data_IF_709858151515
#
_entry.id   IF_709858151515
#
_cell.length_a   1.000
_cell.length_b   1.000
_cell.length_c   1.000
_cell.angle_alpha   90.00
_cell.angle_beta   90.00
_cell.angle_gamma   90.00
#
_symmetry.space_group_name_H-M   'P 1'
#
loop_
_entity.id
_entity.type
_entity.pdbx_description
1 polymer ?
#
# COMPACT_ATOMS: atom_id res chain seq x y z
N UNK A 1 28.74 -7.88 13.09
CA UNK A 1 27.71 -7.79 14.04
C UNK A 1 26.45 -7.28 12.69
N UNK A 2 26.55 -6.50 12.11
CA UNK A 2 25.47 -6.09 10.97
C UNK A 2 24.56 -7.36 10.37
N UNK A 3 25.40 -8.05 9.64
CA UNK A 3 25.60 -9.46 8.78
C UNK A 3 24.86 -10.26 9.41
N UNK A 4 25.47 -10.19 10.87
CA UNK A 4 23.94 -11.50 11.65
C UNK A 4 22.75 -10.51 12.15
N UNK A 5 22.84 -9.57 12.22
CA UNK A 5 21.61 -8.95 12.71
C UNK A 5 20.74 -8.99 10.98
N UNK A 6 21.07 -8.67 10.01
CA UNK A 6 20.56 -8.86 9.02
C UNK A 6 20.18 -10.25 8.88
N UNK A 7 21.25 -11.19 8.88
CA UNK A 7 20.31 -12.69 8.70
C UNK A 7 19.31 -12.96 9.69
N UNK A 8 19.57 -12.56 10.46
CA UNK A 8 18.66 -12.63 11.66
C UNK A 8 17.19 -12.05 11.01
N UNK A 9 17.09 -11.05 10.89
CA UNK A 9 15.96 -10.38 10.66
C UNK A 9 15.48 -10.96 8.89
N UNK A 10 16.14 -11.54 8.25
CA UNK A 10 15.55 -12.47 7.22
C UNK A 10 15.13 -13.36 7.84
N UNK A 11 15.82 -14.29 8.64
CA UNK A 11 15.01 -15.29 8.89
C UNK A 11 13.66 -15.33 9.30
N UNK A 12 13.73 -14.24 10.21
CA UNK A 12 12.48 -13.86 10.84
C UNK A 12 10.74 -13.41 9.75
N UNK A 13 11.71 -12.62 8.43
CA UNK A 13 10.68 -12.16 7.41
C UNK A 13 10.53 -13.21 6.71
N UNK A 14 11.24 -14.19 6.74
CA UNK A 14 10.86 -15.35 5.61
C UNK A 14 9.97 -16.41 6.38
N UNK A 15 10.10 -16.15 7.88
CA UNK A 15 8.63 -16.91 9.06
C UNK A 15 7.33 -16.91 8.50
N UNK A 16 7.97 -14.99 9.01
CA UNK A 16 6.60 -14.10 9.03
C UNK A 16 5.99 -14.40 7.77
N UNK A 17 6.32 -14.29 6.66
CA UNK A 17 5.90 -14.44 5.17
C UNK A 17 5.94 -15.03 3.79
N UNK A 18 6.25 -16.63 4.95
CA UNK A 18 6.30 -18.18 4.34
C UNK A 18 4.87 -18.02 4.04
N UNK A 19 4.86 -19.28 3.47
CA UNK A 19 3.52 -19.91 2.64
C UNK A 19 2.20 -19.73 3.69
N UNK A 20 2.34 -19.92 5.07
CA UNK A 20 1.38 -19.89 6.18
C UNK A 20 0.62 -18.82 5.89
N UNK A 21 1.05 -17.79 5.99
CA UNK A 21 0.37 -16.37 5.88
C UNK A 21 0.37 -15.75 4.86
N UNK A 22 0.62 -16.28 3.26
CA UNK A 22 0.27 -15.98 2.21
C UNK A 22 -1.01 -16.65 1.58
N UNK A 23 -0.86 -18.06 2.33
CA UNK A 23 -2.26 -19.08 2.03
C UNK A 23 -3.12 -18.93 2.95
N UNK A 24 -3.40 -18.02 3.76
CA UNK A 24 -4.14 -17.53 4.81
C UNK A 24 -4.79 -16.02 4.40
N UNK A 25 -3.86 -15.34 4.00
CA UNK A 25 -4.35 -14.06 3.44
C UNK A 25 -5.43 -14.41 1.71
N UNK A 26 -4.76 -15.36 1.07
CA UNK A 26 -5.45 -15.75 -0.26
C UNK A 26 -6.33 -16.39 0.01
N UNK A 27 -6.54 -17.65 0.83
CA UNK A 27 -7.67 -18.43 1.15
C UNK A 27 -9.09 -17.35 1.28
N UNK A 28 -8.44 -16.52 2.68
CA UNK A 28 -9.53 -15.29 2.74
C UNK A 28 -10.10 -14.63 2.12
N UNK A 29 -9.37 -13.99 1.12
CA UNK A 29 -9.39 -13.50 -0.34
C UNK A 29 -10.54 -13.74 -1.15
N UNK A 30 -10.18 -15.61 -1.53
CA UNK A 30 -11.29 -16.31 -2.41
C UNK A 30 -12.43 -16.87 -1.49
N UNK A 31 -12.16 -17.25 -0.13
CA UNK A 31 -13.46 -17.60 0.93
C UNK A 31 -14.52 -16.03 0.75
N UNK A 32 -14.20 -14.51 0.82
CA UNK A 32 -14.80 -13.80 0.54
C UNK A 32 -15.89 -13.97 -0.93
N UNK A 33 -14.78 -13.63 -1.58
CA UNK A 33 -15.02 -13.78 -3.18
C UNK A 33 -16.43 -14.48 -3.57
N UNK A 34 -16.09 -16.16 -2.86
CA UNK A 34 -17.44 -17.08 -3.28
C UNK A 34 -18.15 -16.81 -2.44
N UNK A 35 -18.22 -16.20 -1.32
CA UNK A 35 -19.15 -15.91 -0.06
C UNK A 35 -19.94 -14.63 -0.67
N UNK A 36 -19.48 -14.21 -1.27
CA UNK A 36 -19.72 -12.76 -1.87
C UNK A 36 -20.55 -12.70 -3.56
N UNK A 37 -20.29 -14.38 -3.90
CA UNK A 37 -20.52 -14.40 -5.13
C UNK A 37 -20.30 -13.15 -6.53
N UNK A 38 -18.45 -13.50 -6.45
CA UNK A 38 -17.95 -12.80 -7.50
C UNK A 38 -18.38 -10.70 -7.27
N UNK A 39 -18.71 -10.29 -6.07
CA UNK A 39 -19.08 -8.87 -5.97
C UNK A 39 -18.29 -8.17 -6.37
N UNK A 40 -17.11 -8.24 -6.75
CA UNK A 40 -15.56 -7.60 -7.00
C UNK A 40 -15.90 -7.21 -8.85
N UNK A 41 -16.91 -8.33 -9.15
CA UNK A 41 -16.48 -8.24 -10.92
C UNK A 41 -18.72 -7.56 -10.96
N UNK A 42 -19.32 -8.09 -10.07
CA UNK A 42 -20.50 -7.53 -10.07
C UNK A 42 -21.05 -6.21 -10.02
N UNK A 43 -20.05 -5.66 -8.97
CA UNK A 43 -20.46 -4.02 -8.14
C UNK A 43 -19.60 -3.43 -8.55
N UNK A 44 -18.29 -3.49 -9.64
CA UNK A 44 -17.55 -2.63 -9.85
C UNK A 44 -17.70 -1.42 -10.53
N UNK A 45 -18.44 -1.13 -11.48
CA UNK A 45 -19.54 -0.20 -11.88
C UNK A 45 -20.28 0.68 -10.60
N UNK A 46 -21.13 0.08 -10.45
CA UNK A 46 -21.46 1.06 -9.07
C UNK A 46 -20.22 1.01 -7.62
N UNK A 47 -19.64 0.84 -7.89
CA UNK A 47 -18.36 1.16 -6.67
C UNK A 47 -17.66 2.25 -7.19
N UNK A 48 -17.11 2.67 -8.61
CA UNK A 48 -16.70 3.45 -9.44
C UNK A 48 -17.12 4.62 -9.33
N UNK A 49 -18.75 4.42 -9.58
CA UNK A 49 -19.77 5.50 -9.36
C UNK A 49 -19.85 6.08 -8.28
N UNK A 50 -19.61 5.15 -7.24
CA UNK A 50 -19.95 5.70 -5.86
C UNK A 50 -18.62 6.12 -5.12
N UNK A 51 -17.39 6.01 -5.81
CA UNK A 51 -16.02 6.64 -5.35
C UNK A 51 -16.51 8.20 -5.64
N UNK A 52 -17.19 8.56 -6.73
CA UNK A 52 -16.73 9.69 -6.92
C UNK A 52 -18.56 10.55 -6.64
N UNK A 53 -18.94 9.90 -5.93
CA UNK A 53 -20.51 10.76 -5.21
C UNK A 53 -20.85 10.02 -3.89
N UNK A 54 -20.48 11.85 -3.53
CA UNK A 54 -20.48 11.32 -1.71
C UNK A 54 -21.96 11.23 -1.41
N UNK A 55 -22.26 10.53 0.03
CA UNK A 55 -22.90 10.81 0.37
C UNK A 55 -23.31 12.11 1.18
N UNK A 56 -24.55 12.65 1.11
CA UNK A 56 -25.01 13.68 2.17
C UNK A 56 -25.29 13.10 3.42
N UNK A 57 -25.17 13.70 4.76
CA UNK A 57 -25.89 13.60 6.11
C UNK A 57 -25.21 12.41 6.66
N UNK A 58 -24.38 11.49 6.59
CA UNK A 58 -23.81 10.60 7.20
C UNK A 58 -23.07 11.09 8.14
N UNK A 59 -22.84 10.11 9.30
CA UNK A 59 -22.13 10.02 10.47
C UNK A 59 -20.75 9.88 9.86
N UNK A 60 -19.19 11.10 10.48
CA UNK A 60 -17.67 10.84 9.85
C UNK A 60 -17.33 12.06 9.77
N UNK A 61 -15.72 12.13 9.72
CA UNK A 61 -15.26 13.36 9.70
C UNK A 61 -14.82 13.58 8.58
N UNK A 62 -14.63 12.85 7.20
CA UNK A 62 -14.10 13.41 5.84
C UNK A 62 -15.38 12.77 5.07
N UNK A 63 -15.41 13.00 3.77
CA UNK A 63 -16.41 12.60 2.62
C UNK A 63 -15.68 11.05 2.42
N UNK A 64 -16.40 10.42 1.69
CA UNK A 64 -16.03 9.19 1.59
C UNK A 64 -14.96 8.43 0.37
N UNK A 65 -14.94 9.95 -0.64
CA UNK A 65 -13.59 9.83 -1.03
C UNK A 65 -12.50 10.69 -0.50
N UNK A 66 -12.69 11.12 0.44
CA UNK A 66 -11.64 11.87 1.25
C UNK A 66 -10.85 10.32 1.95
N UNK A 67 -11.56 9.88 2.54
CA UNK A 67 -11.37 8.45 3.02
C UNK A 67 -11.09 7.36 2.10
N UNK A 68 -11.26 7.25 0.55
CA UNK A 68 -10.43 6.64 0.08
C UNK A 68 -9.35 7.12 -0.71
N UNK A 69 -8.84 8.37 -0.69
CA UNK A 69 -7.81 9.74 -1.27
C UNK A 69 -6.92 9.20 -0.01
N UNK A 70 -7.46 9.00 1.84
CA UNK A 70 -6.49 8.99 2.73
C UNK A 70 -5.70 7.30 2.61
N UNK A 71 -6.68 6.31 2.03
CA UNK A 71 -6.38 5.23 2.18
C UNK A 71 -5.57 4.92 0.62
N UNK A 72 -5.64 5.59 -0.46
CA UNK A 72 -4.92 5.48 -1.40
C UNK A 72 -3.46 6.05 -1.39
N UNK A 73 -3.74 7.10 -0.35
CA UNK A 73 -1.99 7.54 -0.13
C UNK A 73 -1.22 6.56 0.44
N UNK A 74 -1.85 5.97 1.30
CA UNK A 74 -1.16 5.16 2.55
C UNK A 74 -0.49 3.94 1.38
N UNK A 75 -1.29 3.32 0.30
CA UNK A 75 -1.11 2.37 -0.53
C UNK A 75 -0.46 2.67 -1.72
N UNK A 76 -0.54 3.49 -2.23
CA UNK A 76 0.09 4.43 -3.14
C UNK A 76 1.22 4.86 -3.04
N UNK A 77 2.21 4.19 -3.21
CA UNK A 77 3.67 4.21 -2.69
C UNK A 77 4.90 3.76 -3.52
N UNK A 78 6.37 4.04 -2.78
CA UNK A 78 7.36 2.50 -3.00
C UNK A 78 6.76 1.33 -3.55
N UNK A 79 5.63 1.03 -3.36
CA UNK A 79 5.33 -1.06 -3.70
C UNK A 79 4.68 -0.71 -4.97
N UNK A 80 4.47 0.29 -5.71
CA UNK A 80 3.59 0.37 -6.89
C UNK A 80 5.04 0.69 -8.01
N UNK A 81 6.08 0.71 -7.71
CA UNK A 81 7.27 1.16 -8.95
C UNK A 81 8.17 0.16 -8.09
N UNK A 82 9.15 0.75 -6.97
CA UNK A 82 10.04 -0.51 -6.25
C UNK A 82 9.19 -1.97 -6.03
N UNK A 83 8.38 -1.95 -5.88
CA UNK A 83 8.06 -3.43 -5.26
C UNK A 83 7.67 -4.34 -6.89
N UNK A 84 7.02 -3.72 -7.16
CA UNK A 84 7.06 -4.24 -8.55
C UNK A 84 8.02 -4.39 -9.02
N UNK A 85 8.98 -3.54 -9.74
CA UNK A 85 10.42 -3.87 -10.35
C UNK A 85 10.49 -5.18 -9.16
N UNK A 86 11.31 -5.28 -8.14
CA UNK A 86 11.61 -6.24 -7.00
C UNK A 86 11.03 -7.41 -7.48
N UNK A 87 9.54 -7.61 -7.42
CA UNK A 87 9.05 -8.46 -7.89
C UNK A 87 9.35 -9.28 -9.18
N UNK A 88 9.25 -8.08 -10.06
CA UNK A 88 9.39 -8.64 -11.51
C UNK A 88 11.19 -9.45 -11.56
N UNK A 89 11.97 -8.68 -10.50
CA UNK A 89 13.64 -8.94 -10.63
C UNK A 89 13.46 -10.22 -10.17
N UNK A 90 13.02 -10.31 -9.10
CA UNK A 90 13.08 -11.79 -7.75
C UNK A 90 12.65 -13.12 -9.02
N UNK A 91 11.41 -12.84 -9.23
CA UNK A 91 9.87 -13.83 -9.26
C UNK A 91 9.73 -13.89 -10.94
N UNK A 92 10.78 -13.35 -12.00
CA UNK A 92 10.48 -13.41 -13.16
C UNK A 92 8.85 -12.46 -13.33
N UNK A 93 8.69 -12.26 -15.06
CA UNK A 93 7.81 -11.59 -15.44
C UNK A 93 6.32 -12.16 -14.64
N UNK A 94 6.35 -13.80 -14.49
CA UNK A 94 5.76 -14.31 -13.85
C UNK A 94 4.75 -13.58 -12.44
N UNK A 95 5.51 -13.29 -11.97
CA UNK A 95 5.57 -12.52 -10.47
C UNK A 95 4.25 -11.52 -10.64
N UNK A 96 3.90 -10.39 -11.94
CA UNK A 96 3.10 -9.82 -12.26
C UNK A 96 1.44 -10.53 -12.40
N UNK A 97 1.54 -11.45 -13.00
CA UNK A 97 0.52 -12.71 -12.94
C UNK A 97 -0.25 -12.91 -11.64
N UNK A 98 0.36 -13.08 -10.63
CA UNK A 98 0.47 -13.67 -9.34
C UNK A 98 -0.09 -12.40 -8.09
N UNK A 99 0.81 -11.28 -8.76
CA UNK A 99 0.38 -9.96 -7.65
C UNK A 99 -1.07 -9.49 -8.26
N UNK A 100 -1.40 -9.39 -9.70
CA UNK A 100 -2.98 -9.18 -10.33
C UNK A 100 -3.84 -10.38 -9.74
N UNK A 101 -3.59 -11.67 -9.88
CA UNK A 101 -4.87 -12.50 -9.16
C UNK A 101 -4.92 -12.21 -7.66
N UNK A 102 -3.82 -11.89 -7.05
CA UNK A 102 -4.11 -11.86 -5.63
C UNK A 102 -4.32 -10.25 -5.08
N UNK A 103 -5.07 -9.38 -6.28
CA UNK A 103 -5.57 -7.79 -5.88
C UNK A 103 -6.90 -8.51 -6.37
N UNK A 104 -7.18 -9.28 -7.02
CA UNK A 104 -8.66 -9.57 -7.65
C UNK A 104 -9.50 -10.45 -6.30
N UNK A 105 -8.62 -11.24 -5.96
CA UNK A 105 -9.36 -11.46 -4.49
C UNK A 105 -9.24 -10.90 -3.19
N UNK A 106 -8.43 -9.68 -3.37
CA UNK A 106 -8.27 -8.63 -2.58
C UNK A 106 -9.27 -7.59 -2.23
N UNK A 107 -9.62 -7.40 -3.44
CA UNK A 107 -11.34 -6.43 -3.63
C UNK A 107 -12.23 -6.64 -2.36
N UNK A 108 -12.51 -7.81 -2.76
CA UNK A 108 -13.60 -8.96 -1.86
C UNK A 108 -12.71 -8.76 -0.34
N UNK A 109 -11.40 -8.44 -0.10
CA UNK A 109 -11.40 -8.75 1.57
C UNK A 109 -11.15 -7.03 1.48
N UNK A 110 -10.79 -6.21 0.97
CA UNK A 110 -11.11 -4.84 1.01
C UNK A 110 -12.38 -4.22 1.22
N UNK A 111 -13.64 -5.03 0.36
CA UNK A 111 -14.69 -4.83 0.50
C UNK A 111 -15.28 -4.93 1.96
N UNK A 112 -14.57 -5.99 2.62
CA UNK A 112 -15.34 -6.70 3.94
C UNK A 112 -14.34 -5.97 4.51
N UNK A 113 -13.50 -5.16 4.72
CA UNK A 113 -12.60 -4.44 5.98
C UNK A 113 -12.96 -3.13 5.96
N UNK A 114 -13.37 -2.93 4.65
CA UNK A 114 -14.12 -0.98 4.86
C UNK A 114 -15.94 -0.95 5.46
N UNK A 115 -16.42 -2.47 4.94
CA UNK A 115 -17.94 -2.60 5.68
C UNK A 115 -17.79 -2.81 7.31
N UNK A 116 -17.05 -3.83 7.37
CA UNK A 116 -16.94 -3.47 8.91
C UNK A 116 -16.64 -2.69 9.64
N UNK A 117 -15.72 -2.00 9.25
CA UNK A 117 -15.02 -0.56 9.66
C UNK A 117 -15.90 0.54 9.86
N UNK A 118 -16.85 0.93 9.41
CA UNK A 118 -18.01 1.58 9.05
C UNK A 118 -19.18 0.78 10.14
N UNK A 119 -19.33 -0.74 9.99
CA UNK A 119 -20.11 -0.95 10.88
C UNK A 119 -20.41 -1.00 12.37
N UNK A 120 -18.96 -0.94 12.76
CA UNK A 120 -18.12 -1.59 14.28
C UNK A 120 -17.64 0.18 14.57
N UNK A 121 -17.67 1.05 14.10
CA UNK A 121 -16.79 2.54 14.30
C UNK A 121 -17.40 3.06 15.76
N UNK A 122 -16.60 3.48 16.31
CA UNK A 122 -17.19 4.62 17.46
C UNK A 122 -17.09 5.72 17.15
N UNK A 123 -18.27 6.65 17.03
CA UNK A 123 -18.23 8.30 17.32
C UNK A 123 -17.96 8.89 18.53
N UNK A 124 -17.15 9.70 18.67
CA UNK A 124 -17.02 9.98 20.05
C UNK A 124 -18.04 11.61 20.01
N UNK A 125 -17.81 11.90 21.27
CA UNK A 125 -18.85 13.27 21.91
C UNK A 125 -18.16 13.90 20.86
N UNK A 126 -17.23 14.74 20.42
CA UNK A 126 -16.26 15.51 19.67
C UNK A 126 -16.90 15.67 18.13
N UNK A 127 -17.31 14.18 17.67
CA UNK A 127 -17.84 13.77 16.52
C UNK A 127 -17.08 13.04 15.63
N UNK A 128 -15.61 12.62 16.34
CA UNK A 128 -14.82 11.92 16.05
C UNK A 128 -14.81 10.67 15.87
N UNK A 129 -14.36 10.06 14.57
CA UNK A 129 -14.54 8.55 14.25
C UNK A 129 -13.73 8.04 14.51
N UNK A 130 -13.90 7.03 15.08
CA UNK A 130 -13.05 5.66 15.67
C UNK A 130 -13.42 4.68 14.99
N UNK A 131 -12.64 3.79 14.19
CA UNK A 131 -12.41 2.95 13.59
C UNK A 131 -11.41 1.98 13.23
N UNK A 132 -11.57 0.66 12.28
CA UNK A 132 -10.84 -0.11 11.98
C UNK A 132 -10.39 -1.79 12.58
N UNK A 133 -9.67 -2.84 12.75
CA UNK A 133 -9.90 -3.93 12.60
C UNK A 133 -9.54 -4.08 14.66
N UNK A 134 -8.99 -2.96 15.32
CA UNK A 134 -9.15 -3.13 16.94
C UNK A 134 -10.62 -2.99 17.22
N UNK A 135 -11.19 -1.98 16.60
CA UNK A 135 -12.96 -1.63 16.93
C UNK A 135 -13.67 -3.31 16.53
N UNK A 136 -13.59 -3.61 15.25
CA UNK A 136 -14.47 -5.08 14.80
C UNK A 136 -13.66 -5.83 15.44
N UNK A 137 -12.65 -6.29 15.71
CA UNK A 137 -11.99 -7.24 16.74
C UNK A 137 -13.38 -7.04 17.85
N UNK A 138 -12.47 -6.03 18.65
CA UNK A 138 -13.42 -5.94 19.91
C UNK A 138 -14.75 -6.13 19.80
N UNK A 139 -15.69 -4.95 19.09
CA UNK A 139 -16.81 -4.90 19.11
C UNK A 139 -17.45 -5.94 18.60
N UNK A 140 -16.74 -6.64 17.56
CA UNK A 140 -17.71 -7.74 16.73
C UNK A 140 -17.61 -8.83 16.73
N UNK A 141 -16.21 -9.10 17.70
CA UNK A 141 -16.24 -10.42 17.96
C UNK A 141 -16.22 -10.80 19.69
N UNK A 142 -16.13 -9.96 20.24
CA UNK A 142 -16.43 -9.45 21.26
C UNK A 142 -15.59 -8.90 22.33
N UNK A 143 -16.32 -8.55 23.72
CA UNK A 143 -14.62 -7.96 24.63
C UNK A 143 -13.56 -8.77 24.79
N UNK A 144 -13.59 -10.14 25.08
CA UNK A 144 -12.87 -11.44 25.44
C UNK A 144 -11.54 -11.23 23.96
N UNK A 145 -11.60 -10.90 22.85
CA UNK A 145 -10.67 -10.80 22.00
C UNK A 145 -10.22 -9.08 22.37
N UNK A 146 -10.68 -8.17 22.79
CA UNK A 146 -9.62 -7.09 23.15
C UNK A 146 -8.14 -7.05 23.17
N UNK A 147 -7.64 -8.47 23.51
CA UNK A 147 -6.36 -8.56 23.62
C UNK A 147 -5.47 -8.70 21.92
N UNK A 148 -6.44 -9.39 21.10
CA UNK A 148 -6.13 -9.27 19.89
C UNK A 148 -6.28 -8.12 19.51
N UNK A 149 -6.98 -7.38 19.23
CA UNK A 149 -7.43 -5.81 18.74
C UNK A 149 -5.68 -4.96 19.48
N UNK A 150 -5.34 -5.30 20.61
CA UNK A 150 -4.57 -4.57 21.29
C UNK A 150 -3.14 -5.02 20.45
N UNK A 151 -3.13 -6.39 19.93
CA UNK A 151 -2.29 -7.03 19.26
C UNK A 151 -1.73 -6.10 18.13
N UNK A 152 -2.99 -6.05 16.97
CA UNK A 152 -3.09 -5.58 15.96
C UNK A 152 -2.78 -3.47 15.73
N UNK A 153 -3.06 -3.26 16.99
CA UNK A 153 -3.10 -2.11 17.32
C UNK A 153 -1.43 -1.44 17.67
N UNK A 154 -0.94 -2.41 18.22
CA UNK A 154 0.82 -2.26 18.63
C UNK A 154 1.53 -2.70 17.28
N UNK A 155 1.15 -3.44 16.30
CA UNK A 155 1.79 -3.54 15.04
C UNK A 155 1.56 -2.22 14.06
N UNK A 156 0.45 -2.00 14.30
CA UNK A 156 -0.01 -0.45 13.65
C UNK A 156 0.74 0.55 13.62
N UNK A 157 1.30 0.67 15.00
CA UNK A 157 2.28 1.72 15.26
C UNK A 157 3.57 1.43 14.94
N UNK A 158 4.19 0.00 14.96
CA UNK A 158 5.46 -0.21 14.61
C UNK A 158 5.64 -0.08 12.99
N UNK A 159 4.69 -0.54 12.50
CA UNK A 159 4.39 -0.41 10.82
C UNK A 159 4.51 1.27 10.24
N UNK A 160 3.74 1.79 10.96
CA UNK A 160 4.01 3.42 10.83
C UNK A 160 5.30 3.83 11.08
N UNK A 161 5.82 3.85 12.39
CA UNK A 161 7.27 4.25 12.65
C UNK A 161 8.18 3.81 12.51
N UNK A 162 8.49 2.33 12.10
CA UNK A 162 9.83 1.81 11.47
C UNK A 162 9.66 0.79 10.35
N UNK A 163 8.02 0.75 9.45
CA UNK A 163 7.98 0.15 8.25
C UNK A 163 8.05 0.77 7.67
N UNK A 164 6.70 0.25 6.99
CA UNK A 164 6.05 1.26 5.18
C UNK A 164 5.75 2.42 5.31
N UNK A 165 5.16 2.75 6.32
CA UNK A 165 5.10 4.30 6.71
C UNK A 165 6.04 5.50 6.88
N UNK A 166 7.46 5.08 7.42
CA UNK A 166 8.53 6.00 6.97
C UNK A 166 9.30 5.64 6.50
N UNK A 167 10.50 4.39 7.03
CA UNK A 167 11.62 4.16 6.64
C UNK A 167 11.59 3.75 5.33
N UNK A 168 10.85 2.85 4.62
CA UNK A 168 10.57 2.35 3.39
C UNK A 168 10.75 3.45 2.69
N UNK A 169 9.76 4.11 2.67
CA UNK A 169 9.32 5.41 2.02
C UNK A 169 10.23 6.45 1.77
N UNK A 170 10.60 7.20 2.85
CA UNK A 170 11.98 8.07 2.79
C UNK A 170 13.04 7.68 1.87
N UNK A 171 13.26 6.30 2.32
CA UNK A 171 14.52 5.62 1.82
C UNK A 171 14.25 5.81 0.15
N UNK A 172 13.44 5.45 -0.63
CA UNK A 172 12.89 5.13 -1.59
C UNK A 172 12.88 6.60 -2.27
N UNK A 173 12.82 7.47 -1.86
CA UNK A 173 12.63 9.16 -2.13
C UNK A 173 14.04 9.01 -2.45
N UNK A 174 14.40 8.92 -1.12
CA UNK A 174 16.05 9.68 -1.43
C UNK A 174 17.40 8.87 -1.98
N UNK A 175 16.62 7.39 -2.18
CA UNK A 175 17.47 6.64 -3.58
C UNK A 175 17.29 7.20 -4.84
N UNK A 176 15.92 7.66 -5.41
CA UNK A 176 15.11 8.25 -6.24
C UNK A 176 16.12 9.28 -6.80
N UNK A 177 16.14 10.64 -5.64
CA UNK A 177 16.40 11.64 -5.39
C UNK A 177 17.97 11.70 -5.97
N UNK A 178 18.64 10.62 -5.11
CA UNK A 178 19.87 10.66 -5.43
C UNK A 178 20.74 10.22 -6.93
N UNK A 179 20.08 9.07 -7.00
CA UNK A 179 20.12 8.22 -8.47
C UNK A 179 19.49 9.42 -9.68
N UNK A 180 19.11 10.36 -9.06
CA UNK A 180 18.90 11.18 -10.47
C UNK A 180 20.17 12.69 -10.55
N UNK A 181 20.17 13.22 -8.95
CA UNK A 181 21.01 14.36 -8.87
C UNK A 181 22.28 14.29 -8.36
N UNK A 182 22.97 12.78 -8.11
CA UNK A 182 24.20 12.62 -7.56
C UNK A 182 24.27 11.21 -7.57
N UNK A 183 24.33 10.18 -9.20
CA UNK A 183 24.37 8.95 -9.44
C UNK A 183 25.65 8.51 -9.03
N UNK A 184 26.76 9.08 -8.68
CA UNK A 184 28.16 8.21 -8.33
C UNK A 184 28.51 8.76 -6.94
N UNK A 185 27.57 9.33 -6.18
CA UNK A 185 28.09 9.96 -4.87
C UNK A 185 29.42 10.53 -4.97
N UNK A 186 29.43 11.99 -5.98
CA UNK A 186 30.39 12.54 -6.14
C UNK A 186 30.72 13.45 -4.91
N UNK A 187 29.75 13.96 -4.10
CA UNK A 187 29.36 15.05 -3.70
C UNK A 187 28.65 14.58 -1.84
N UNK A 188 29.83 14.32 -1.43
CA UNK A 188 29.21 13.38 -0.12
C UNK A 188 29.74 14.05 0.94
N UNK A 189 28.89 14.40 2.30
CA UNK A 189 28.87 15.21 3.35
C UNK A 189 28.49 14.46 4.83
N UNK A 190 29.42 14.43 5.65
CA UNK A 190 29.26 14.01 6.84
C UNK A 190 28.10 14.73 7.74
N UNK A 191 27.02 14.23 7.50
CA UNK A 191 25.96 15.01 8.49
C UNK A 191 26.52 14.58 10.12
N UNK A 192 26.92 13.69 10.77
CA UNK A 192 27.10 13.30 12.37
C UNK A 192 28.16 12.35 12.42
N UNK A 193 29.25 12.31 13.57
CA UNK A 193 29.91 11.57 13.65
C UNK A 193 29.88 10.19 13.40
N UNK A 194 29.05 9.46 13.58
CA UNK A 194 28.46 8.31 13.65
C UNK A 194 27.68 7.95 12.86
N UNK A 195 26.89 8.62 12.02
CA UNK A 195 25.94 8.48 10.45
C UNK A 195 26.89 8.05 9.42
N UNK A 196 27.67 8.53 9.28
CA UNK A 196 28.70 8.48 7.82
C UNK A 196 28.65 8.77 6.98
N UNK A 197 29.35 9.46 5.79
CA UNK A 197 28.93 10.08 4.62
C UNK A 197 27.93 9.88 3.74
N UNK A 198 27.00 10.64 3.64
CA UNK A 198 26.18 10.87 2.28
C UNK A 198 26.11 11.94 1.58
N UNK A 199 25.71 11.67 0.09
CA UNK A 199 25.47 12.64 -0.70
C UNK A 199 24.33 13.95 -0.62
N UNK A 200 24.90 14.68 -0.56
CA UNK A 200 24.08 16.28 -0.04
C UNK A 200 22.74 16.22 -0.48
N UNK A 201 22.02 15.47 -1.67
CA UNK A 201 21.06 15.34 -2.27
C UNK A 201 20.24 14.31 -1.15
N UNK A 202 20.65 13.48 -0.61
CA UNK A 202 19.75 12.64 0.48
C UNK A 202 19.39 14.00 1.56
N UNK A 203 20.62 14.46 2.10
CA UNK A 203 20.35 15.54 2.98
C UNK A 203 19.41 16.23 2.86
N UNK A 204 19.64 17.21 1.54
CA UNK A 204 18.43 18.31 1.26
C UNK A 204 16.88 17.67 1.03
N UNK A 205 16.90 16.56 0.35
CA UNK A 205 15.73 15.59 0.11
C UNK A 205 15.65 15.21 2.19
N UNK A 206 15.95 14.93 2.53
CA UNK A 206 15.48 14.50 4.07
C UNK A 206 14.99 15.61 4.40
N UNK A 207 15.54 16.97 4.65
CA UNK A 207 15.36 18.12 5.42
C UNK A 207 14.16 18.63 4.74
N UNK A 208 14.46 18.53 3.43
CA UNK A 208 12.69 19.19 2.65
C UNK A 208 11.43 18.66 3.17
N UNK A 209 11.38 16.79 3.03
CA UNK A 209 10.79 15.72 3.11
C UNK A 209 10.36 16.17 4.79
N UNK A 210 11.06 15.88 5.59
CA UNK A 210 10.37 16.11 7.06
C UNK A 210 9.94 17.44 7.55
N UNK A 211 10.38 19.18 7.01
CA UNK A 211 9.35 20.20 6.79
C UNK A 211 8.04 20.13 6.07
N UNK A 212 8.19 19.14 4.91
CA UNK A 212 6.40 19.42 4.16
C UNK A 212 5.82 18.14 4.97
N UNK A 213 6.48 17.33 5.32
CA UNK A 213 5.82 15.98 6.64
C UNK A 213 5.26 16.54 7.75
N UNK A 214 5.70 17.30 8.41
CA UNK A 214 5.73 18.19 10.03
C UNK A 214 4.54 19.45 9.37
N UNK A 215 4.72 20.17 7.85
CA UNK A 215 3.80 20.97 8.03
C UNK A 215 2.17 20.38 7.82
N UNK A 216 2.44 19.12 6.98
CA UNK A 216 0.92 18.88 6.87
C UNK A 216 0.15 18.10 8.15
N UNK A 217 1.30 17.27 9.03
CA UNK A 217 1.10 16.24 9.90
C UNK A 217 0.33 17.47 11.02
N UNK A 218 0.76 18.40 11.17
CA UNK A 218 0.34 19.65 12.39
C UNK A 218 -0.59 19.71 12.31
N UNK A 219 -1.69 20.06 11.02
CA UNK A 219 -2.72 20.02 10.89
C UNK A 219 -3.82 18.75 11.35
N UNK A 220 -3.59 17.60 11.41
CA UNK A 220 -4.43 16.43 11.95
C UNK A 220 -5.14 15.64 10.58
N UNK A 221 -5.59 15.47 10.46
CA UNK A 221 -6.65 13.90 9.75
C UNK A 221 -7.44 14.94 8.65
N UNK A 222 -7.78 15.93 8.88
CA UNK A 222 -8.54 16.91 7.76
C UNK A 222 -7.46 17.39 6.67
N UNK A 223 -6.56 17.87 7.71
CA UNK A 223 -5.18 18.31 6.54
C UNK A 223 -4.95 16.78 5.78
N UNK A 224 -3.99 16.00 6.73
CA UNK A 224 -3.92 14.85 5.88
C UNK A 224 -5.07 14.34 4.22
N UNK A 225 -6.35 14.14 4.93
CA UNK A 225 -7.39 13.86 3.67
C UNK A 225 -6.97 14.99 2.72
N UNK A 226 -7.64 16.58 3.04
CA UNK A 226 -7.41 17.45 2.44
C UNK A 226 -6.37 17.21 1.41
N UNK A 227 -5.08 17.32 1.86
CA UNK A 227 -3.61 17.04 0.92
C UNK A 227 -3.80 15.70 -0.16
N UNK A 228 -4.03 14.82 0.60
CA UNK A 228 -4.27 13.55 -0.15
C UNK A 228 -5.79 13.60 -1.04
N UNK A 229 -6.67 14.11 -1.23
CA UNK A 229 -7.15 14.09 -1.82
C UNK A 229 -7.26 15.54 -3.08
N UNK A 230 -5.74 15.93 -3.38
CA UNK A 230 -6.13 16.78 -4.52
C UNK A 230 -4.49 16.00 -4.57
N UNK A 231 -3.10 15.64 -4.39
CA UNK A 231 -2.30 14.65 -4.47
C UNK A 231 -2.17 13.81 -5.37
N UNK A 232 -3.23 12.79 -4.43
CA UNK A 232 -3.24 11.15 -4.87
C UNK A 232 -3.79 11.26 -6.34
N UNK A 233 -4.85 11.56 -7.00
CA UNK A 233 -5.56 11.58 -8.13
C UNK A 233 -4.75 12.07 -8.95
N UNK A 234 -3.75 13.57 -8.60
CA UNK A 234 -3.10 13.92 -9.58
C UNK A 234 -1.68 13.39 -9.85
N UNK A 235 -1.40 12.87 -8.82
CA UNK A 235 0.33 11.96 -8.88
C UNK A 235 -0.20 10.61 -9.78
N UNK A 236 -1.59 10.08 -9.65
CA UNK A 236 -2.35 8.61 -10.11
C UNK A 236 -2.16 8.97 -11.65
N UNK A 237 -2.73 10.16 -11.90
CA UNK A 237 -3.16 10.60 -13.26
C UNK A 237 -2.11 10.74 -14.10
N UNK A 238 -0.99 11.74 -13.81
CA UNK A 238 0.59 11.73 -14.42
C UNK A 238 1.17 10.26 -14.55
N UNK A 239 1.35 9.29 -13.83
CA UNK A 239 2.09 8.34 -13.68
C UNK A 239 1.29 7.46 -14.78
N UNK A 240 -0.36 7.28 -14.73
CA UNK A 240 -0.93 6.25 -15.32
C UNK A 240 -0.71 6.98 -17.38
N UNK A 241 -0.87 8.31 -17.41
CA UNK A 241 -0.27 8.87 -18.48
C UNK A 241 0.89 8.67 -19.36
N UNK A 242 1.58 8.91 -18.89
CA UNK A 242 3.33 8.50 -18.73
C UNK A 242 3.51 7.24 -19.22
N UNK A 243 2.60 5.92 -18.13
CA UNK A 243 3.26 4.92 -18.70
C UNK A 243 2.18 4.38 -20.45
N UNK A 244 0.59 4.86 -19.81
CA UNK A 244 0.03 5.31 -21.08
C UNK A 244 0.57 5.34 -22.70
N UNK A 245 1.50 6.46 -22.39
CA UNK A 245 2.13 6.73 -23.43
C UNK A 245 3.23 5.87 -23.72
N UNK A 246 3.90 5.03 -23.15
CA UNK A 246 5.35 4.21 -23.24
C UNK A 246 4.49 2.69 -23.66
N UNK A 247 2.97 2.65 -23.00
CA UNK A 247 2.40 1.18 -24.04
C UNK A 247 2.28 1.66 -25.35
N UNK A 248 1.45 2.82 -25.76
CA UNK A 248 1.40 3.04 -26.79
C UNK A 248 2.64 2.90 -27.94
N UNK A 249 3.74 3.57 -27.58
CA UNK A 249 4.79 3.74 -27.92
C UNK A 249 5.12 2.47 -28.60
N UNK A 250 4.98 1.48 -27.43
CA UNK A 250 5.51 -0.36 -27.98
C UNK A 250 4.48 -0.96 -27.97
N UNK A 251 3.03 -0.54 -28.70
CA UNK A 251 1.90 -1.36 -29.11
C UNK A 251 2.30 -2.90 -29.84
N UNK A 252 2.89 -2.89 -30.35
CA UNK A 252 3.46 -4.21 -30.89
C UNK A 252 4.11 -5.20 -29.92
N UNK A 253 4.45 -4.28 -29.17
CA UNK A 253 5.05 -5.58 -27.83
C UNK A 253 4.35 -5.97 -27.18
N UNK A 254 3.37 -5.42 -27.00
CA UNK A 254 2.28 -5.59 -26.19
C UNK A 254 1.43 -7.10 -26.06
N UNK A 255 1.41 -7.46 -27.32
CA UNK A 255 1.00 -9.39 -26.86
C UNK A 255 1.99 -9.93 -27.08
N UNK A 256 3.17 -9.88 -27.07
CA UNK A 256 4.24 -10.37 -26.38
C UNK A 256 4.81 -10.46 -25.32
N UNK A 257 4.24 -9.40 -24.52
CA UNK A 257 4.73 -9.26 -23.30
C UNK A 257 3.47 -9.79 -22.83
N UNK A 258 2.66 -9.78 -22.82
CA UNK A 258 1.60 -10.55 -21.98
C UNK A 258 1.46 -12.20 -22.31
N UNK A 259 1.72 -12.69 -23.47
CA UNK A 259 2.38 -13.95 -23.71
C UNK A 259 3.95 -14.14 -22.67
N UNK A 260 4.54 -13.59 -22.29
CA UNK A 260 5.57 -13.80 -21.51
C UNK A 260 5.05 -13.69 -20.18
N UNK A 261 3.85 -12.60 -19.70
CA UNK A 261 3.96 -13.09 -18.37
C UNK A 261 3.05 -14.24 -18.03
N UNK A 262 2.14 -14.37 -19.20
CA UNK A 262 1.26 -15.76 -19.04
C UNK A 262 2.25 -16.87 -18.91
N UNK A 263 3.22 -17.10 -19.36
CA UNK A 263 3.92 -18.17 -19.87
C UNK A 263 4.83 -18.55 -18.09
N UNK A 264 5.43 -17.38 -17.82
CA UNK A 264 6.52 -17.50 -16.91
C UNK A 264 5.60 -17.89 -15.55
N UNK A 265 4.44 -16.98 -15.43
CA UNK A 265 3.81 -17.34 -14.34
C UNK A 265 3.46 -19.08 -14.17
N UNK A 266 3.66 -19.94 -14.57
CA UNK A 266 3.07 -21.61 -14.72
C UNK A 266 4.65 -22.32 -15.66
N UNK A 267 5.91 -21.53 -15.61
CA UNK A 267 6.86 -22.35 -16.29
C UNK A 267 7.60 -22.91 -14.67
N UNK A 268 7.82 -24.32 -15.01
CA UNK A 268 8.84 -24.52 -13.73
C UNK A 268 10.08 -23.93 -13.76
N UNK A 269 10.49 -23.61 -14.73
CA UNK A 269 11.99 -22.88 -15.16
C UNK A 269 12.06 -21.40 -15.20
N UNK A 270 12.58 -20.76 -14.13
CA UNK A 270 12.98 -19.16 -14.56
C UNK A 270 13.37 -19.05 -16.00
N UNK A 271 13.07 -18.38 -16.74
CA UNK A 271 13.02 -17.73 -17.96
C UNK A 271 14.36 -16.87 -17.83
N UNK A 272 15.35 -16.87 -17.19
CA UNK A 272 16.23 -15.96 -16.74
C UNK A 272 17.74 -16.70 -16.12
N UNK A 273 18.76 -16.92 -17.10
CA UNK A 273 20.05 -17.72 -16.84
C UNK A 273 20.60 -17.89 -15.62
N UNK A 274 20.37 -19.07 -14.95
CA UNK A 274 21.24 -18.80 -13.89
C UNK A 274 20.63 -18.65 -12.46
N UNK A 275 19.18 -18.20 -12.12
CA UNK A 275 18.38 -17.87 -10.91
C UNK A 275 16.93 -18.94 -11.29
N UNK A 276 17.09 -20.08 -10.77
CA UNK A 276 15.65 -21.12 -10.60
C UNK A 276 14.80 -20.25 -9.82
N UNK A 277 14.31 -19.64 -10.88
CA UNK A 277 12.84 -19.30 -10.27
C UNK A 277 11.66 -20.05 -11.19
N UNK A 278 11.33 -21.01 -9.88
CA UNK A 278 10.01 -21.90 -9.90
C UNK A 278 8.77 -20.97 -10.17
N UNK A 279 7.94 -21.62 -10.37
CA UNK A 279 6.27 -20.57 -10.70
C UNK A 279 6.22 -20.54 -9.03
N UNK A 280 6.65 -21.34 -7.88
CA UNK A 280 6.30 -20.92 -6.50
C UNK A 280 6.72 -19.58 -6.26
N UNK A 281 8.44 -19.28 -6.49
CA UNK A 281 8.74 -18.10 -6.50
C UNK A 281 7.78 -16.55 -6.93
N UNK A 282 7.64 -16.96 -8.29
CA UNK A 282 7.24 -16.10 -9.28
C UNK A 282 6.07 -16.24 -8.08
N UNK A 283 4.99 -17.04 -7.71
CA UNK A 283 3.78 -16.51 -7.13
C UNK A 283 3.99 -16.13 -5.68
N UNK A 284 4.95 -16.38 -4.95
CA UNK A 284 5.40 -15.70 -3.64
C UNK A 284 5.56 -14.51 -3.48
N UNK A 285 6.92 -13.82 -4.70
CA UNK A 285 6.86 -12.90 -4.59
C UNK A 285 5.75 -11.83 -5.38
N UNK A 286 5.57 -12.55 -6.20
CA UNK A 286 3.98 -11.54 -7.05
C UNK A 286 2.92 -11.69 -5.34
N UNK A 287 2.36 -12.29 -5.17
CA UNK A 287 1.17 -12.13 -4.04
C UNK A 287 2.08 -11.49 -3.09
N UNK A 288 3.21 -11.76 -2.06
CA UNK A 288 3.92 -10.87 -1.14
C UNK A 288 4.04 -9.48 -1.61
N UNK A 289 4.49 -9.19 -2.71
CA UNK A 289 4.51 -7.98 -3.21
C UNK A 289 3.22 -7.03 -3.38
N UNK A 290 2.38 -7.75 -4.08
CA UNK A 290 0.65 -7.19 -4.52
C UNK A 290 0.22 -7.27 -3.09
N UNK A 291 0.24 -7.83 -2.21
CA UNK A 291 -0.52 -7.39 -0.76
C UNK A 291 -0.04 -6.30 -0.06
N UNK A 292 1.40 -6.35 -0.11
CA UNK A 292 2.49 -5.05 0.38
C UNK A 292 1.79 -3.43 -0.07
N UNK A 293 1.42 -3.69 -1.43
CA UNK A 293 1.14 -2.46 -2.36
C UNK A 293 -0.19 -2.29 -1.91
N UNK A 294 -0.93 -3.08 -2.14
CA UNK A 294 -2.53 -2.46 -1.88
C UNK A 294 -2.79 -2.70 -0.51
N UNK A 295 -2.19 -3.68 0.42
CA UNK A 295 -2.62 -3.86 1.63
C UNK A 295 -4.24 -4.79 1.73
N UNK A 296 -4.69 -5.11 1.29
CA UNK A 296 -5.35 -5.98 1.43
C UNK A 296 -5.72 -7.41 2.10
N UNK A 297 -6.50 -7.71 3.45
CA UNK A 297 -5.90 -7.95 4.53
C UNK A 297 -5.16 -7.34 5.59
N UNK A 298 -4.58 -6.81 5.56
CA UNK A 298 -3.57 -6.07 7.02
C UNK A 298 -4.16 -5.12 7.22
N UNK A 299 -5.33 -4.97 6.70
CA UNK A 299 -6.21 -4.04 8.23
C UNK A 299 -5.82 -2.41 7.92
N UNK A 300 -4.92 -2.40 7.59
CA UNK A 300 -4.79 -0.83 7.49
C UNK A 300 -5.75 0.42 6.64
N UNK A 301 -6.24 0.25 5.64
CA UNK A 301 -7.37 0.91 4.77
C UNK A 301 -8.34 0.69 5.50
N UNK A 302 -8.92 0.18 6.42
CA UNK A 302 -10.44 0.55 6.79
C UNK A 302 -10.49 1.21 8.14
N UNK A 303 -8.89 1.59 9.03
CA UNK A 303 -8.72 3.16 9.04
C UNK A 303 -9.16 4.29 8.51
N UNK A 304 -8.89 4.19 7.73
CA UNK A 304 -9.26 5.24 6.85
C UNK A 304 -10.87 5.28 6.96
N UNK A 305 -11.39 4.59 6.25
CA UNK A 305 -13.08 4.00 5.55
C UNK A 305 -13.57 4.50 7.14
N UNK A 306 -13.30 4.25 8.12
CA UNK A 306 -14.33 4.26 9.24
C UNK A 306 -14.55 6.16 9.34
N UNK A 307 -13.31 6.59 9.04
CA UNK A 307 -13.83 8.34 8.97
C UNK A 307 -14.71 8.85 7.82
N UNK A 308 -15.13 7.43 7.14
CA UNK A 308 -15.76 8.11 5.79
C UNK A 308 -17.50 8.56 6.54
N UNK A 309 -17.91 9.87 5.93
CA UNK A 309 -19.13 9.69 5.81
C UNK A 309 -20.38 9.33 5.18
N UNK A 310 -20.60 8.62 5.66
CA UNK A 310 -21.67 7.29 5.20
C UNK A 310 -22.52 6.82 6.20
N UNK A 311 -24.20 6.56 5.57
CA UNK A 311 -25.25 5.88 6.44
C UNK A 311 -24.80 4.06 6.69
N UNK A 312 -24.37 4.01 5.24
CA UNK A 312 -24.31 2.81 4.92
C UNK A 312 -23.01 1.79 4.76
N UNK A 313 -22.68 1.21 5.54
CA UNK A 313 -21.68 0.35 5.56
C UNK A 313 -21.41 -0.56 4.55
N UNK A 314 -21.85 -1.14 3.85
CA UNK A 314 -21.89 -1.43 2.18
C UNK A 314 -21.27 -0.37 1.29
N UNK A 315 -21.89 0.79 1.03
CA UNK A 315 -21.62 1.38 0.44
C UNK A 315 -20.10 2.08 0.56
N UNK A 316 -19.53 1.95 1.91
CA UNK A 316 -18.21 2.30 1.96
C UNK A 316 -17.37 1.33 1.34
N UNK A 317 -17.69 -0.03 1.91
CA UNK A 317 -16.77 -1.45 1.66
C UNK A 317 -16.65 -1.42 0.06
N UNK A 318 -17.62 -0.96 -0.95
CA UNK A 318 -17.40 -0.91 -1.94
C UNK A 318 -16.71 0.37 -2.74
N UNK A 319 -16.55 1.41 -1.94
CA UNK A 319 -15.63 2.41 -2.14
C UNK A 319 -14.18 1.88 -1.52
N UNK A 320 -14.41 1.45 -0.56
CA UNK A 320 -12.61 0.77 -0.40
C UNK A 320 -12.40 -0.06 -0.94
N UNK A 321 -12.96 -0.93 -2.03
CA UNK A 321 -12.57 -2.38 -2.65
C UNK A 321 -11.82 -1.59 -3.88
N UNK A 322 -12.43 -0.28 -4.36
CA UNK A 322 -12.07 0.50 -5.37
C UNK A 322 -10.34 1.24 -5.58
N UNK A 323 -9.61 1.41 -4.00
CA UNK A 323 -8.70 1.61 -3.45
C UNK A 323 -7.73 0.00 -4.40
N UNK A 324 -7.95 -1.33 -3.89
CA UNK A 324 -7.19 -2.38 -4.26
C UNK A 324 -7.25 -2.45 -5.95
N UNK A 325 -8.47 -1.86 -6.98
CA UNK A 325 -8.15 -1.59 -7.95
C UNK A 325 -7.80 -0.72 -8.71
N UNK A 326 -7.74 0.29 -8.34
CA UNK A 326 -6.61 1.17 -8.85
C UNK A 326 -4.81 1.41 -8.29
N UNK A 327 -4.46 0.90 -7.25
CA UNK A 327 -3.25 1.07 -7.05
C UNK A 327 -2.73 -0.75 -7.79
N UNK A 328 -3.84 -1.56 -7.90
CA UNK A 328 -2.62 -2.94 -7.95
C UNK A 328 -3.12 -3.39 -9.36
N UNK A 329 -4.76 -3.43 -9.99
CA UNK A 329 -4.83 -3.80 -11.20
C UNK A 329 -4.67 -2.79 -11.93
N UNK A 330 -4.74 -1.83 -11.72
CA UNK A 330 -4.80 -0.67 -12.37
C UNK A 330 -2.69 -0.30 -12.38
N UNK A 331 -2.25 0.36 -11.75
CA UNK A 331 -1.00 1.17 -11.64
C UNK A 331 0.43 0.19 -11.40
N UNK A 332 -0.09 -1.22 -10.53
CA UNK A 332 1.20 -1.81 -10.33
C UNK A 332 1.24 -3.01 -11.81
N UNK A 333 -0.34 -3.20 -12.45
CA UNK A 333 -0.12 -3.66 -13.61
C UNK A 333 1.18 -2.59 -15.01
N UNK A 334 0.54 -1.45 -14.69
CA UNK A 334 0.79 -0.52 -15.97
C UNK A 334 2.38 -0.53 -15.66
N UNK A 335 3.01 -0.40 -14.66
CA UNK A 335 4.63 -0.53 -13.91
C UNK A 335 5.10 -2.15 -14.78
N UNK A 336 4.37 -3.18 -14.11
CA UNK A 336 5.03 -4.43 -14.20
C UNK A 336 5.20 -4.67 -15.88
N UNK A 337 3.80 -4.07 -17.03
CA UNK A 337 4.25 -4.32 -18.32
C UNK A 337 4.86 -3.16 -18.88
N UNK A 338 5.19 -2.00 -18.31
CA UNK A 338 5.83 -0.92 -19.22
C UNK A 338 7.91 -1.75 -18.66
N UNK A 339 8.12 -2.52 -17.27
CA UNK A 339 9.14 -3.18 -17.36
C UNK A 339 9.59 -4.53 -18.23
N UNK A 340 8.35 -5.40 -18.53
CA UNK A 340 8.39 -6.66 -19.48
C UNK A 340 8.33 -5.82 -21.06
N UNK A 341 7.73 -5.04 -21.42
CA UNK A 341 7.53 -4.67 -22.64
C UNK A 341 9.20 -3.91 -23.20
N UNK A 342 9.78 -3.63 -22.25
CA UNK A 342 11.14 -2.95 -22.58
C UNK A 342 12.37 -3.68 -22.00
N UNK A 343 12.01 -5.21 -21.79
CA UNK A 343 13.05 -5.93 -21.35
C UNK A 343 13.75 -5.48 -20.28
N UNK A 344 13.75 -4.70 -19.22
CA UNK A 344 14.29 -3.75 -18.00
C UNK A 344 14.50 -4.60 -16.94
N UNK A 345 13.65 -5.98 -16.66
CA UNK A 345 14.01 -7.32 -16.02
C UNK A 345 14.90 -8.20 -16.05
N UNK A 346 15.78 -8.19 -17.47
CA UNK A 346 16.97 -8.89 -17.87
C UNK A 346 18.09 -7.71 -17.81
N UNK A 347 18.29 -6.99 -17.57
CA UNK A 347 19.55 -6.02 -17.50
C UNK A 347 19.95 -6.52 -16.03
N UNK A 348 21.11 -6.87 -16.46
CA UNK A 348 22.04 -7.20 -14.94
C UNK A 348 22.13 -6.14 -14.19
N UNK A 349 22.70 -6.14 -13.00
CA UNK A 349 22.76 -5.34 -12.16
C UNK A 349 22.18 -4.06 -11.60
N UNK A 350 20.85 -4.04 -12.54
CA UNK A 350 19.75 -3.35 -12.07
C UNK A 350 18.63 -3.62 -10.98
N UNK A 351 18.56 -2.76 -9.67
CA UNK A 351 17.57 -3.28 -8.72
C UNK A 351 17.24 -2.09 -8.33
N UNK A 352 15.29 -2.14 -7.84
CA UNK A 352 14.67 -1.17 -6.95
C UNK A 352 13.99 -0.70 -8.02
N UNK A 353 14.19 0.93 -8.15
CA UNK A 353 13.92 2.08 -8.70
C UNK A 353 14.44 1.78 -10.10
N UNK A 354 15.85 1.37 -10.44
CA UNK A 354 16.91 1.60 -11.29
C UNK A 354 16.16 0.62 -12.58
N UNK A 355 15.32 -0.08 -12.34
CA UNK A 355 14.98 -1.06 -13.00
C UNK A 355 13.56 -0.27 -13.60
N UNK A 356 12.28 0.01 -13.01
CA UNK A 356 11.49 1.21 -13.05
C UNK A 356 12.08 2.73 -14.22
N UNK A 357 13.37 2.52 -13.76
CA UNK A 357 14.08 4.16 -14.29
C UNK A 357 14.33 4.00 -15.75
N UNK A 358 14.87 2.65 -16.10
CA UNK A 358 15.79 2.13 -17.28
C UNK A 358 14.08 1.85 -18.12
N UNK A 359 12.98 1.22 -17.71
CA UNK A 359 12.22 0.98 -18.51
C UNK A 359 11.40 2.64 -19.06
N UNK A 360 11.37 3.07 -18.32
CA UNK A 360 11.13 4.95 -18.78
C UNK A 360 11.86 5.28 -19.40
N UNK A 361 13.09 5.29 -19.45
CA UNK A 361 14.52 5.92 -20.38
C UNK A 361 14.59 5.17 -21.60
N UNK A 362 14.11 3.81 -21.97
CA UNK A 362 14.00 3.48 -23.03
C UNK A 362 12.34 3.26 -23.67
N UNK A 363 11.57 2.94 -22.72
CA UNK A 363 10.14 3.05 -23.79
C UNK A 363 9.14 4.50 -24.04
N UNK A 364 9.73 5.07 -23.39
CA UNK A 364 9.10 6.64 -23.36
C UNK A 364 10.11 7.56 -24.74
N UNK A 365 9.18 8.24 -25.76
CA UNK A 365 9.97 8.96 -26.80
C UNK A 365 10.41 10.19 -26.41
N UNK A 366 10.76 10.22 -25.01
CA UNK A 366 11.28 11.41 -24.27
C UNK A 366 12.95 11.35 -24.51
N UNK A 367 13.78 12.55 -24.03
CA UNK A 367 15.27 12.56 -23.35
C UNK A 367 15.49 11.77 -22.21
N UNK A 368 16.06 10.82 -22.16
CA UNK A 368 16.17 9.64 -20.93
C UNK A 368 15.83 10.52 -19.53
N UNK A 369 16.67 11.83 -19.66
CA UNK A 369 17.13 12.78 -18.43
C UNK A 369 15.75 12.76 -18.32
N UNK A 370 14.34 13.76 -19.05
CA UNK A 370 13.24 13.74 -18.53
C UNK A 370 12.28 12.79 -18.19
N UNK A 371 12.75 11.85 -19.15
CA UNK A 371 12.08 10.19 -18.52
C UNK A 371 12.25 10.04 -17.17
N UNK A 372 13.62 9.96 -16.87
CA UNK A 372 14.08 9.78 -15.26
C UNK A 372 13.16 10.87 -14.29
N UNK A 373 13.67 12.01 -14.90
CA UNK A 373 12.57 12.79 -13.87
C UNK A 373 11.48 12.81 -13.85
N UNK A 374 10.47 12.74 -14.48
CA UNK A 374 9.05 11.93 -14.08
C UNK A 374 9.41 11.07 -13.20
N UNK A 375 9.65 9.90 -13.77
CA UNK A 375 9.93 8.55 -12.69
C UNK A 375 9.95 9.07 -11.35
N UNK A 376 11.65 9.74 -11.46
CA UNK A 376 11.63 9.99 -9.77
C UNK A 376 10.43 11.33 -9.51
N UNK A 377 10.26 12.24 -9.60
CA UNK A 377 8.85 12.89 -9.24
C UNK A 377 7.50 12.39 -8.72
N UNK A 378 7.28 11.26 -9.49
CA UNK A 378 6.46 10.85 -9.31
C UNK A 378 6.39 9.36 -7.99
N UNK A 379 7.51 9.04 -8.03
CA UNK A 379 8.10 8.38 -6.99
C UNK A 379 7.91 8.94 -5.43
N UNK A 380 8.52 10.33 -5.59
CA UNK A 380 8.49 11.53 -4.44
C UNK A 380 7.55 11.90 -4.36
N UNK A 381 6.05 11.73 -4.85
CA UNK A 381 4.73 12.07 -4.61
C UNK A 381 4.02 10.80 -4.00
N UNK A 382 4.29 9.49 -4.66
CA UNK A 382 3.69 8.48 -4.20
C UNK A 382 3.93 7.85 -2.74
N UNK A 383 5.53 7.98 -2.61
CA UNK A 383 6.37 8.05 -1.44
C UNK A 383 5.82 9.00 -0.09
N UNK A 384 5.59 10.09 -0.51
CA UNK A 384 5.52 11.29 0.63
C UNK A 384 3.66 10.91 0.61
N UNK A 385 2.78 10.91 -0.03
CA UNK A 385 1.23 10.75 0.41
C UNK A 385 1.17 9.22 1.32
N UNK A 386 2.28 8.12 1.00
CA UNK A 386 1.90 6.88 2.29
C UNK A 386 2.96 7.57 3.50
N UNK A 387 4.16 8.41 3.08
CA UNK A 387 4.06 8.88 4.80
C UNK A 387 2.63 9.22 5.41
N UNK A 388 2.06 10.12 4.65
CA UNK A 388 1.36 10.75 5.24
C UNK A 388 -0.27 9.92 5.79
N UNK A 389 -0.20 8.59 5.06
CA UNK A 389 -1.55 8.03 5.23
C UNK A 389 -1.41 6.87 6.46
N UNK A 390 0.15 6.58 6.45
CA UNK A 390 0.65 6.16 7.69
C UNK A 390 0.70 6.59 8.92
N UNK A 391 0.72 7.77 9.14
CA UNK A 391 0.98 8.65 10.26
C UNK A 391 -0.57 8.36 10.69
N UNK A 392 -1.29 9.11 9.86
CA UNK A 392 -2.92 8.82 10.25
C UNK A 392 -3.36 7.20 10.63
N UNK A 393 -2.91 6.20 10.40
CA UNK A 393 -2.83 4.54 10.76
C UNK A 393 -2.52 4.43 11.97
N UNK A 394 -1.04 5.21 12.24
CA UNK A 394 -0.10 4.50 13.64
C UNK A 394 -1.07 5.45 14.46
N UNK A 395 -1.54 7.12 14.48
CA UNK A 395 -1.93 7.76 15.55
C UNK A 395 -3.02 6.81 15.65
N UNK A 396 -4.05 6.68 15.10
CA UNK A 396 -5.27 6.05 15.61
C UNK A 396 -4.91 4.26 16.01
N UNK A 397 -3.76 3.73 15.54
CA UNK A 397 -4.17 2.42 16.66
C UNK A 397 -3.04 2.82 18.09
N UNK A 398 -2.04 4.25 18.11
CA UNK A 398 -1.65 4.52 19.11
C UNK A 398 -2.79 5.44 20.35
N UNK A 399 -3.58 5.78 19.52
CA UNK A 399 -4.94 6.48 20.35
C UNK A 399 -6.01 5.62 21.11
N UNK A 400 -5.87 4.34 20.17
CA UNK A 400 -6.93 3.10 20.56
C UNK A 400 -6.05 2.98 22.39
N UNK A 401 -4.78 2.15 21.64
CA UNK A 401 -3.33 1.26 23.00
C UNK A 401 -4.08 2.22 24.00
N UNK A 402 -3.77 3.91 23.69
CA UNK A 402 -3.52 4.84 25.22
C UNK A 402 -5.07 5.18 25.31
N UNK A 403 -6.21 4.72 25.48
CA UNK A 403 -7.39 4.65 25.85
C UNK A 403 -8.02 6.56 25.12
N UNK A 404 -7.50 6.89 24.08
CA UNK A 404 -7.79 7.95 23.65
C UNK A 404 -6.82 9.32 24.43
N UNK A 405 -5.99 9.33 25.09
CA UNK A 405 -4.73 10.05 25.30
C UNK A 405 -4.02 10.90 24.59
N UNK A 406 -4.63 11.73 23.76
CA UNK A 406 -4.04 12.41 22.96
C UNK A 406 -2.85 12.98 23.23
N UNK A 407 -2.19 12.98 24.45
CA UNK A 407 -0.99 13.43 24.78
C UNK A 407 -0.10 13.17 23.93
N UNK A 408 -0.21 11.53 24.35
CA UNK A 408 0.66 10.42 23.53
C UNK A 408 1.14 10.46 22.33
N UNK A 409 -0.05 10.56 21.40
CA UNK A 409 -0.55 10.90 19.91
C UNK A 409 0.43 12.09 19.71
N UNK A 410 0.28 13.19 20.48
CA UNK A 410 1.04 14.46 20.12
C UNK A 410 2.53 14.24 19.71
N UNK A 411 2.59 13.45 21.27
CA UNK A 411 4.71 12.86 21.48
C UNK A 411 5.06 11.69 20.21
N UNK A 412 4.11 11.08 19.78
CA UNK A 412 4.40 10.28 18.73
C UNK A 412 4.92 11.05 17.22
N UNK A 413 3.69 11.89 16.91
CA UNK A 413 3.58 12.39 15.93
C UNK A 413 5.03 13.15 15.82
N UNK A 414 5.88 13.61 16.65
CA UNK A 414 7.12 14.51 16.65
C UNK A 414 7.85 13.15 16.83
N UNK A 415 7.85 12.23 17.22
CA UNK A 415 8.86 10.60 16.69
C UNK A 415 8.90 10.69 15.70
N UNK A 416 7.85 10.40 14.87
CA UNK A 416 7.24 9.89 13.81
C UNK A 416 8.13 11.15 12.83
N UNK A 417 8.05 12.61 12.97
CA UNK A 417 8.74 13.18 12.05
C UNK A 417 10.18 13.27 12.12
N UNK A 418 10.56 13.22 13.09
CA UNK A 418 12.33 12.54 13.55
C UNK A 418 12.47 11.20 12.21
N UNK A 419 11.81 10.25 12.62
CA UNK A 419 11.85 9.33 11.74
C UNK A 419 11.64 9.25 10.55
N UNK A 420 11.24 10.15 10.33
CA UNK A 420 11.15 10.75 8.41
C UNK A 420 12.43 11.64 8.10
N UNK A 421 13.06 12.04 9.25
CA UNK A 421 14.78 12.88 9.11
C UNK A 421 15.84 11.74 8.88
N UNK A 422 15.41 10.73 9.92
CA UNK A 422 16.83 9.84 10.02
C UNK A 422 16.34 8.75 8.96
N UNK A 423 15.68 8.06 8.62
CA UNK A 423 15.14 7.36 7.38
C UNK A 423 16.02 7.09 5.95
N UNK A 424 16.69 8.23 5.62
CA UNK A 424 17.40 8.47 4.37
C UNK A 424 18.95 7.71 5.34
N UNK A 425 19.31 7.70 5.83
CA UNK A 425 20.69 7.18 6.95
C UNK A 425 20.54 5.52 7.10
N UNK A 426 18.95 5.09 6.65
CA UNK A 426 19.78 3.61 7.19
C UNK A 426 19.79 2.89 6.18
N UNK A 427 20.33 1.65 6.81
CA UNK A 427 20.67 0.63 4.93
C UNK A 427 19.41 0.12 4.95
N UNK A 428 19.32 -0.15 3.63
CA UNK A 428 17.78 -0.37 2.75
C UNK A 428 17.80 -1.32 3.08
N UNK A 429 18.27 -2.91 3.13
CA UNK A 429 18.03 -3.87 3.14
C UNK A 429 17.33 -4.35 4.91
N UNK A 430 17.41 -3.58 5.93
CA UNK A 430 17.38 -3.84 7.09
C UNK A 430 16.11 -3.07 7.59
N UNK A 431 16.01 -1.88 6.65
CA UNK A 431 14.27 -1.20 6.40
C UNK A 431 13.18 -2.07 5.95
N UNK A 432 13.82 -2.44 4.68
CA UNK A 432 12.71 -3.25 4.17
C UNK A 432 12.02 -4.32 4.68
N UNK A 433 13.36 -5.21 5.38
CA UNK A 433 12.90 -6.74 6.09
C UNK A 433 11.88 -6.09 7.40
N UNK A 434 12.48 -5.12 8.25
CA UNK A 434 11.52 -4.78 9.18
C UNK A 434 10.00 -4.15 8.70
N UNK A 435 10.19 -3.17 7.99
CA UNK A 435 9.01 -3.22 7.02
C UNK A 435 7.66 -4.37 6.82
N UNK A 436 8.71 -5.51 6.09
CA UNK A 436 7.78 -6.64 5.65
C UNK A 436 7.77 -7.60 6.58
N UNK A 437 8.36 -7.84 7.81
CA UNK A 437 8.02 -8.09 8.93
C UNK A 437 7.09 -7.67 9.59
N UNK A 438 6.53 -6.30 10.22
CA UNK A 438 5.56 -5.95 10.97
C UNK A 438 3.92 -5.72 10.23
N UNK A 439 4.28 -5.31 8.63
CA UNK A 439 3.17 -6.01 8.19
C UNK A 439 2.71 -7.28 8.16
N UNK A 440 3.63 -8.13 8.22
CA UNK A 440 3.26 -9.26 8.08
C UNK A 440 2.48 -9.93 9.37
N UNK A 441 2.99 -9.15 10.83
CA UNK A 441 2.35 -9.92 11.97
C UNK A 441 1.51 -8.94 12.71
N UNK A 442 0.71 -8.08 11.02
CA UNK A 442 -0.25 -6.99 11.51
C UNK A 442 -1.62 -7.21 10.96
N UNK A 443 -1.57 -8.55 9.74
CA UNK A 443 -2.31 -9.37 9.13
C UNK A 443 -3.03 -10.29 9.55
N UNK A 444 -2.30 -11.24 10.69
CA UNK A 444 -2.44 -12.04 11.14
C UNK A 444 -4.22 -11.59 12.55
N UNK A 445 -3.63 -10.87 13.16
CA UNK A 445 -5.24 -10.32 13.84
C UNK A 445 -6.42 -10.02 12.88
N UNK A 446 -5.96 -9.14 11.81
CA UNK A 446 -7.46 -9.06 10.90
C UNK A 446 -7.51 -9.85 10.51
N UNK A 447 -6.73 -11.02 9.77
CA UNK A 447 -7.46 -12.24 8.70
C UNK A 447 -8.12 -12.97 10.10
N UNK A 448 -8.11 -13.06 11.30
CA UNK A 448 -8.73 -13.92 12.31
C UNK A 448 -10.07 -13.41 11.87
N UNK A 449 -9.88 -11.56 12.46
CA UNK A 449 -11.34 -11.23 12.75
C UNK A 449 -12.30 -11.31 11.34
N UNK A 450 -11.79 -11.47 10.22
CA UNK A 450 -12.48 -11.25 8.76
C UNK A 450 -13.05 -13.13 8.79
N UNK A 451 -11.88 -13.75 8.80
CA UNK A 451 -12.62 -15.30 8.73
C UNK A 451 -14.35 -15.21 10.33
N UNK A 452 -14.27 -14.55 11.19
CA UNK A 452 -14.96 -15.16 12.43
C UNK A 452 -16.49 -14.04 11.81
N UNK A 453 -16.06 -12.50 11.63
CA UNK A 453 -16.82 -11.87 11.22
C UNK A 453 -17.80 -11.99 9.67
N UNK A 454 -16.85 -13.01 8.57
CA UNK A 454 -17.06 -13.05 7.25
C UNK A 454 -18.99 -13.50 7.23
N UNK A 455 -19.65 -14.02 8.10
CA UNK A 455 -21.19 -14.01 8.22
C UNK A 455 -22.16 -12.65 8.29
N UNK A 456 -21.45 -11.78 9.24
CA UNK A 456 -21.68 -10.63 9.44
C UNK A 456 -21.47 -9.76 7.80
N UNK A 457 -20.71 -10.07 7.50
CA UNK A 457 -20.47 -9.50 5.58
C UNK A 457 -21.42 -9.41 4.86
N UNK A 458 -21.76 -10.81 5.18
CA UNK A 458 -22.40 -11.60 3.73
C UNK A 458 -23.99 -11.06 4.45
N UNK A 459 -24.56 -11.10 5.47
CA UNK A 459 -25.76 -10.61 6.02
C UNK A 459 -26.23 -9.64 5.68
N UNK A 460 -24.96 -8.23 5.86
CA UNK A 460 -25.52 -6.93 5.40
C UNK A 460 -25.32 -6.77 4.03
N UNK A 461 -24.32 -7.31 3.61
CA UNK A 461 -24.93 -6.95 2.00
C UNK A 461 -25.71 -7.50 1.35
N UNK A 462 -26.24 -8.83 1.68
CA UNK A 462 -27.52 -9.02 1.15
C UNK A 462 -28.59 -8.13 1.70
N UNK A 463 -28.80 -7.60 2.50
CA UNK A 463 -29.36 -6.72 3.33
C UNK A 463 -29.81 -5.63 2.49
N UNK A 464 -28.76 -4.72 2.52
CA UNK A 464 -28.31 -3.65 1.57
C UNK A 464 -29.03 -3.38 0.14
N UNK A 465 -28.50 -4.67 -0.47
CA UNK A 465 -28.54 -4.94 -2.31
C UNK A 465 -30.38 -5.33 -1.93
N UNK A 466 -30.95 -6.03 -0.80
CA UNK A 466 -32.35 -6.32 -1.13
C UNK A 466 -33.26 -4.76 -1.11
N UNK A 467 -32.96 -3.95 0.15
CA UNK A 467 -32.84 -2.25 -0.09
C UNK A 467 -32.55 -1.72 -1.31
N UNK A 468 -31.38 -1.94 -1.33
CA UNK A 468 -31.78 -1.12 -3.07
C UNK A 468 -31.97 -1.09 -4.20
N UNK A 469 -32.63 -2.78 -4.37
CA UNK A 469 -33.34 -3.08 -5.47
C UNK A 469 -34.74 -2.69 -4.94
N UNK A 470 -35.49 -2.61 -3.97
CA UNK A 470 -36.46 -1.91 -3.55
C UNK A 470 -37.09 -0.34 -3.31
N UNK A 471 -35.45 0.34 -3.66
CA UNK A 471 -35.87 1.52 -3.91
C UNK A 471 -35.87 2.48 -2.81
N UNK A 472 -35.49 1.89 -1.55
CA UNK A 472 -35.49 2.47 -0.46
C UNK A 472 -34.05 2.61 -0.08
N UNK A 473 -33.01 3.09 -0.60
CA UNK A 473 -31.63 3.69 -1.23
C UNK A 473 -31.55 4.25 -2.77
N UNK A 474 -30.65 5.55 -2.46
CA UNK A 474 -30.61 5.98 -3.53
C UNK A 474 -28.96 5.44 -4.75
N UNK A 475 -29.39 5.51 -5.50
CA UNK A 475 -28.27 5.50 -6.63
C UNK A 475 -27.18 6.48 -6.03
#
# INVERSE_FOLDING_TARGET
MWNTINIFLKSVDDFVWGVPLMVLIMAGGIMLTVRLGLLQMRKLPLALKWMVKNEEGGDGEITSFGALCTALSATIGTGNIVGVATAVGAGGPGALFWMVLAAFFGMATKYSEGLLAVKYRVIGKDGHSLGGPFYYIEQGMGIKWKWLAKIFAFFGVCVGLFGIGTFSQVNGISSAVNNFFDPKNQHTVKVLPFLGEYSWSVIIASLVLAFCVAAVLIGGVKRIASVSQIIVPFMAVIYIVFVLVLVVCNITAVPAAFATIVKAAFSPKAITGGAVGSFLVAMQKGVARGIFSNEAGLGSAPIAAAAAQTKEPVRQGLVSMTGTFIDTIVICTLTGLSIVLTGAWQVDGLEGVQVTTYAFQNGLPFPKELSAFVLMLCLVFFAFTTILGWDYYSERCLEYLSGGRMKYVKVYRWIYILAVFIGPYMTVSAVWTIADIFNGLMALPNMIALFALSGVVVKETKHFFERHRNGEIED
#
